data_IF_156018486249
#
_entry.id   IF_156018486249
#
_cell.length_a   1.000
_cell.length_b   1.000
_cell.length_c   1.000
_cell.angle_alpha   90.00
_cell.angle_beta   90.00
_cell.angle_gamma   90.00
#
_symmetry.space_group_name_H-M   'P 1'
#
loop_
_entity.id
_entity.type
_entity.pdbx_description
1 polymer ?
#
# COMPACT_ATOMS: atom_id res chain seq x y z
N UNK A 1 0.14 -42.32 25.00
CA UNK A 1 0.11 -40.39 25.04
C UNK A 1 0.10 -39.73 26.01
N UNK A 2 0.57 -38.72 26.30
CA UNK A 2 0.06 -38.22 27.75
C UNK A 2 -0.23 -36.69 26.48
N UNK A 3 -1.39 -36.15 27.87
CA UNK A 3 -2.71 -35.14 27.26
C UNK A 3 -3.24 -34.33 28.14
N UNK A 4 -2.99 -33.63 27.98
CA UNK A 4 -3.84 -31.98 28.97
C UNK A 4 -4.98 -32.33 28.76
N UNK A 5 -6.06 -32.63 29.67
CA UNK A 5 -7.28 -32.64 29.94
C UNK A 5 -7.98 -31.28 30.86
N UNK A 6 -8.44 -30.71 29.98
CA UNK A 6 -9.67 -29.49 30.82
C UNK A 6 -10.98 -30.23 30.54
N UNK A 7 -11.76 -30.25 31.77
CA UNK A 7 -13.27 -31.31 31.42
C UNK A 7 -14.06 -29.57 32.02
N UNK A 8 -14.96 -29.92 31.37
CA UNK A 8 -16.00 -28.92 31.82
C UNK A 8 -17.29 -29.52 32.64
N UNK A 9 -17.85 -28.87 33.31
CA UNK A 9 -18.97 -29.32 34.58
C UNK A 9 -19.86 -30.16 33.79
N UNK A 10 -20.08 -30.11 32.74
CA UNK A 10 -20.93 -30.94 31.93
C UNK A 10 -20.22 -32.27 31.61
N UNK A 11 -19.08 -32.25 31.85
CA UNK A 11 -18.18 -34.02 31.48
C UNK A 11 -17.70 -33.74 30.04
N UNK A 12 -17.53 -33.01 29.03
CA UNK A 12 -17.04 -32.87 28.35
C UNK A 12 -15.72 -32.11 28.34
N UNK A 13 -14.54 -33.02 27.30
CA UNK A 13 -13.35 -32.29 27.68
C UNK A 13 -13.01 -31.61 26.36
N UNK A 14 -11.35 -30.33 26.40
CA UNK A 14 -10.56 -29.77 25.73
C UNK A 14 -9.70 -30.88 26.02
N UNK A 15 -9.12 -31.35 24.51
CA UNK A 15 -7.47 -31.93 24.83
C UNK A 15 -6.73 -31.51 23.84
N UNK A 16 -5.21 -31.14 24.63
CA UNK A 16 -4.16 -30.81 23.77
C UNK A 16 -3.68 -32.00 23.99
N UNK A 17 -3.12 -32.58 22.73
CA UNK A 17 -2.36 -33.58 22.56
C UNK A 17 -1.01 -33.52 22.08
N UNK A 18 -0.01 -34.29 22.09
CA UNK A 18 1.43 -34.56 21.11
C UNK A 18 0.83 -34.82 19.52
N UNK A 19 1.74 -34.52 18.59
CA UNK A 19 1.97 -35.19 17.52
C UNK A 19 2.17 -36.05 17.43
N UNK A 20 1.90 -37.00 16.50
CA UNK A 20 1.95 -38.45 16.22
C UNK A 20 3.56 -39.08 16.46
N UNK A 21 4.45 -38.47 15.68
CA UNK A 21 6.00 -38.34 15.61
C UNK A 21 6.67 -36.80 16.24
N UNK A 22 7.01 -36.92 16.82
CA UNK A 22 8.26 -35.54 17.62
C UNK A 22 9.59 -35.91 17.98
N UNK A 23 10.46 -35.33 16.88
CA UNK A 23 11.28 -35.78 16.84
C UNK A 23 12.88 -35.28 18.09
N UNK A 24 12.34 -33.98 18.78
CA UNK A 24 12.63 -33.95 19.84
C UNK A 24 11.73 -33.50 21.19
N UNK A 25 12.18 -32.65 22.16
CA UNK A 25 11.27 -31.73 22.90
C UNK A 25 11.26 -30.74 22.31
N UNK A 26 9.86 -29.84 22.28
CA UNK A 26 9.20 -28.94 22.04
C UNK A 26 8.63 -27.80 23.37
N UNK A 27 9.37 -26.80 23.44
CA UNK A 27 8.49 -26.06 25.04
C UNK A 27 8.24 -24.78 24.13
N UNK A 28 6.54 -24.77 24.38
CA UNK A 28 5.93 -23.42 24.32
C UNK A 28 5.89 -22.56 25.54
N UNK A 29 6.70 -21.62 25.58
CA UNK A 29 6.32 -20.51 26.61
C UNK A 29 5.16 -19.60 26.32
N UNK A 30 4.05 -19.59 27.17
CA UNK A 30 2.97 -18.87 27.11
C UNK A 30 3.20 -17.47 27.67
N UNK A 31 2.36 -16.40 26.82
CA UNK A 31 2.45 -15.25 27.24
C UNK A 31 2.47 -15.00 28.66
N UNK A 32 3.23 -13.88 29.08
CA UNK A 32 2.96 -13.73 30.69
C UNK A 32 1.56 -12.45 30.69
N UNK A 33 0.97 -12.41 29.54
CA UNK A 33 -0.05 -11.16 30.00
C UNK A 33 -1.73 -11.69 28.86
N UNK A 34 -2.50 -11.47 29.11
CA UNK A 34 -3.96 -11.38 28.36
C UNK A 34 -3.89 -11.15 27.35
N UNK A 35 -3.81 -11.18 26.30
CA UNK A 35 -4.66 -10.67 24.64
C UNK A 35 -5.72 -9.47 24.65
N UNK A 36 -5.79 -8.73 23.59
CA UNK A 36 -6.67 -7.91 23.59
C UNK A 36 -7.32 -8.31 22.77
N UNK A 37 -8.57 -8.11 22.72
CA UNK A 37 -10.12 -8.57 21.65
C UNK A 37 -9.31 -8.53 19.93
N UNK A 38 -9.85 -9.55 19.45
CA UNK A 38 -9.21 -9.66 17.67
C UNK A 38 -7.40 -10.16 17.99
N UNK A 39 -7.24 -10.24 19.21
CA UNK A 39 -5.63 -11.10 18.90
C UNK A 39 -5.35 -12.61 18.67
N UNK A 40 -4.60 -12.54 18.06
CA UNK A 40 -4.20 -14.13 17.30
C UNK A 40 -2.57 -14.48 18.48
N UNK A 41 -2.94 -15.70 19.15
CA UNK A 41 -1.76 -16.29 19.97
C UNK A 41 -0.96 -16.65 18.42
N UNK A 42 0.34 -16.42 18.46
CA UNK A 42 1.74 -16.47 17.48
C UNK A 42 2.43 -17.10 18.09
N UNK A 43 3.49 -17.71 17.60
CA UNK A 43 5.04 -18.23 17.70
C UNK A 43 5.66 -17.19 17.39
N UNK A 44 7.07 -16.89 17.45
CA UNK A 44 8.51 -16.34 17.13
C UNK A 44 9.11 -17.31 16.45
N UNK A 45 9.27 -18.35 16.00
CA UNK A 45 9.57 -19.56 15.52
C UNK A 45 10.62 -20.76 16.27
N UNK A 46 10.93 -20.27 17.53
CA UNK A 46 11.63 -20.71 18.62
C UNK A 46 10.90 -21.33 19.75
N UNK A 47 10.05 -20.71 19.88
CA UNK A 47 8.39 -21.64 20.70
C UNK A 47 8.41 -20.62 22.17
N UNK A 48 8.65 -19.60 22.07
CA UNK A 48 7.81 -18.39 22.32
C UNK A 48 6.73 -18.05 22.21
N UNK A 49 5.33 -17.81 22.46
CA UNK A 49 4.10 -17.36 22.13
C UNK A 49 3.79 -16.35 22.50
N UNK A 50 2.86 -15.56 21.53
CA UNK A 50 2.41 -13.83 21.93
C UNK A 50 1.35 -13.87 21.34
N UNK A 51 0.41 -12.64 22.14
CA UNK A 51 -0.53 -11.81 21.17
C UNK A 51 -0.12 -11.26 19.83
N UNK A 52 -0.57 -11.06 18.81
CA UNK A 52 -0.67 -10.37 17.70
C UNK A 52 -1.93 -9.99 17.03
N UNK A 53 -1.58 -8.61 16.50
CA UNK A 53 -2.66 -8.41 15.39
C UNK A 53 -2.70 -9.61 14.37
N UNK A 54 -4.11 -9.96 14.01
CA UNK A 54 -4.43 -10.76 12.60
C UNK A 54 -4.78 -9.53 11.67
N UNK A 55 -4.28 -10.14 10.46
CA UNK A 55 -4.98 -9.30 9.35
C UNK A 55 -3.95 -7.91 8.77
N UNK A 56 -3.96 -7.41 8.40
CA UNK A 56 -3.50 -6.01 7.51
C UNK A 56 -2.88 -5.36 9.23
N UNK A 57 -1.90 -5.57 8.83
CA UNK A 57 -0.91 -4.69 10.04
C UNK A 57 -0.56 -3.18 9.22
N UNK A 58 -0.49 -3.03 8.27
CA UNK A 58 -0.11 -1.60 7.25
C UNK A 58 -1.20 -1.51 5.99
N UNK A 59 -1.48 -0.29 5.96
CA UNK A 59 -3.03 0.24 5.09
C UNK A 59 -2.19 2.18 5.21
N UNK A 60 -2.21 2.24 4.17
CA UNK A 60 -1.75 3.63 3.42
C UNK A 60 -2.27 4.56 3.05
N UNK A 61 -3.19 5.61 2.70
CA UNK A 61 -3.82 6.07 1.23
C UNK A 61 -2.96 7.78 1.56
N UNK A 62 -2.35 7.81 0.28
CA UNK A 62 -1.95 9.41 -0.33
C UNK A 62 -2.88 9.60 -1.54
N UNK A 63 -3.33 11.09 -1.31
CA UNK A 63 -3.95 11.56 -2.54
C UNK A 63 -3.41 12.82 -3.00
N UNK A 64 -3.57 13.38 -4.72
CA UNK A 64 -3.30 14.83 -4.79
C UNK A 64 -4.60 15.49 -4.54
N UNK A 65 -3.78 16.54 -3.80
CA UNK A 65 -5.05 17.51 -2.67
C UNK A 65 -4.76 18.64 -3.89
N UNK A 66 -4.04 19.00 -4.73
CA UNK A 66 -4.54 20.36 -6.13
C UNK A 66 -4.55 19.43 -7.09
N UNK A 67 -5.14 19.85 -8.26
CA UNK A 67 -4.97 19.74 -9.97
C UNK A 67 -3.66 20.65 -10.01
N UNK A 68 -2.75 19.67 -11.05
CA UNK A 68 -1.29 20.22 -11.44
C UNK A 68 -1.29 19.57 -12.83
N UNK A 69 -0.93 20.82 -13.74
CA UNK A 69 -0.74 21.10 -14.84
C UNK A 69 0.78 20.96 -15.60
N UNK A 70 0.47 19.81 -16.64
CA UNK A 70 2.37 19.55 -17.23
C UNK A 70 2.69 20.73 -18.39
N UNK A 71 3.55 21.30 -18.51
CA UNK A 71 4.04 21.60 -19.16
C UNK A 71 4.64 20.91 -20.31
N UNK A 72 3.72 20.93 -21.83
CA UNK A 72 4.01 19.88 -22.92
C UNK A 72 3.90 18.65 -22.26
N UNK A 73 4.93 17.81 -22.73
CA UNK A 73 4.81 16.49 -22.76
C UNK A 73 5.69 15.94 -21.14
N UNK A 74 5.74 16.98 -20.55
CA UNK A 74 6.71 16.54 -19.17
C UNK A 74 5.59 15.56 -18.31
N UNK A 75 6.35 14.32 -17.62
CA UNK A 75 5.67 14.10 -16.59
C UNK A 75 5.82 15.10 -14.93
N UNK A 76 4.48 14.58 -14.57
CA UNK A 76 4.27 15.22 -13.33
C UNK A 76 4.66 14.09 -12.32
N UNK A 77 5.71 15.22 -11.36
CA UNK A 77 5.98 14.03 -9.98
C UNK A 77 5.29 14.34 -9.15
N UNK A 78 4.76 13.52 -8.43
CA UNK A 78 3.64 13.53 -7.21
C UNK A 78 4.99 13.92 -5.75
N UNK A 79 4.51 15.21 -5.77
CA UNK A 79 5.13 15.50 -4.66
C UNK A 79 4.63 16.32 -3.68
N UNK A 80 4.81 17.68 -3.73
CA UNK A 80 4.51 18.57 -2.24
C UNK A 80 3.21 18.18 -2.52
N UNK A 81 1.76 18.51 -3.16
CA UNK A 81 0.35 18.35 -3.04
C UNK A 81 0.11 16.50 -2.75
N UNK A 82 0.87 15.58 -2.89
CA UNK A 82 0.27 14.52 -2.67
C UNK A 82 0.32 14.10 -0.96
N UNK A 83 -0.57 14.55 -0.39
CA UNK A 83 -0.72 14.22 0.99
C UNK A 83 -1.24 12.75 1.20
N UNK A 84 -1.00 12.74 3.25
CA UNK A 84 -1.78 11.62 3.17
C UNK A 84 -3.33 11.66 3.23
N UNK A 85 -3.78 10.69 3.11
CA UNK A 85 -5.79 11.21 3.63
C UNK A 85 -5.53 10.84 5.16
N UNK A 86 -5.99 12.07 5.76
CA UNK A 86 -6.11 12.50 6.96
C UNK A 86 -7.52 13.45 7.10
N UNK A 87 -8.36 13.28 8.68
CA UNK A 87 -8.87 14.17 8.95
C UNK A 87 -10.00 15.47 7.98
N UNK A 88 -9.86 16.10 7.00
CA UNK A 88 -10.51 16.55 5.92
C UNK A 88 -11.19 15.96 4.83
N UNK A 89 -10.75 14.45 4.84
CA UNK A 89 -11.47 13.53 4.14
C UNK A 89 -12.36 12.63 4.85
N UNK A 90 -13.64 12.79 4.74
CA UNK A 90 -14.30 12.26 5.92
C UNK A 90 -14.09 10.52 6.23
N UNK A 91 -13.90 9.99 6.90
CA UNK A 91 -13.23 8.71 7.64
C UNK A 91 -12.58 8.02 6.67
N UNK A 92 -11.38 8.61 6.19
CA UNK A 92 -10.27 8.03 5.72
C UNK A 92 -9.16 8.02 6.91
N UNK A 93 -8.77 6.82 7.01
CA UNK A 93 -7.66 6.50 7.75
C UNK A 93 -6.36 5.78 7.46
N UNK A 94 -5.57 5.23 8.31
CA UNK A 94 -4.48 4.25 7.97
C UNK A 94 -4.04 3.02 9.23
N UNK A 95 -4.17 2.12 8.80
CA UNK A 95 -3.32 1.26 9.73
C UNK A 95 -1.97 1.14 9.74
N UNK A 96 -1.09 0.65 11.47
CA UNK A 96 -0.09 0.79 11.56
C UNK A 96 0.69 2.29 11.36
N UNK A 97 2.45 2.19 11.03
CA UNK A 97 2.79 3.25 11.05
C UNK A 97 2.40 4.25 9.66
N UNK A 98 2.38 3.44 8.66
CA UNK A 98 2.48 3.76 7.24
C UNK A 98 3.65 4.05 6.69
N UNK A 99 3.83 5.06 5.56
CA UNK A 99 4.64 5.01 4.41
C UNK A 99 5.29 6.65 5.12
N UNK A 100 6.29 6.91 5.40
CA UNK A 100 7.28 8.27 5.27
C UNK A 100 7.18 8.94 3.77
N UNK A 101 6.69 10.29 3.26
CA UNK A 101 7.36 10.74 2.02
C UNK A 101 8.48 11.75 2.40
N UNK A 102 9.32 11.92 1.89
CA UNK A 102 10.41 12.44 1.81
C UNK A 102 10.07 13.82 0.42
N UNK A 103 11.43 14.67 0.24
CA UNK A 103 11.53 15.57 -0.86
C UNK A 103 11.30 14.35 -2.34
N UNK A 104 10.85 15.56 -2.86
CA UNK A 104 10.83 14.14 -4.50
C UNK A 104 9.92 13.28 -4.75
N UNK A 105 9.27 13.63 -4.11
CA UNK A 105 7.39 12.34 -4.01
C UNK A 105 8.48 11.15 -3.54
N UNK A 106 9.24 10.81 -2.84
CA UNK A 106 10.24 9.73 -2.32
C UNK A 106 9.64 9.47 -1.04
N UNK A 107 9.08 8.37 -1.48
CA UNK A 107 8.29 7.20 -0.23
C UNK A 107 9.29 6.42 0.48
N UNK A 108 9.48 6.17 1.74
CA UNK A 108 9.88 5.24 2.17
C UNK A 108 9.05 4.04 3.38
N UNK A 109 9.52 2.92 3.72
CA UNK A 109 8.40 1.82 4.20
C UNK A 109 8.70 1.75 5.58
N UNK A 110 7.75 1.74 6.36
CA UNK A 110 7.89 1.57 7.69
C UNK A 110 8.68 0.22 8.14
N UNK A 111 8.61 -0.88 7.56
CA UNK A 111 9.24 -2.13 7.58
C UNK A 111 9.51 -3.07 6.66
N UNK A 112 10.45 -3.57 6.95
CA UNK A 112 10.35 -5.03 5.64
C UNK A 112 9.16 -5.43 5.41
N UNK A 113 9.34 -6.18 4.18
CA UNK A 113 8.06 -6.81 3.83
C UNK A 113 7.57 -6.94 2.77
N UNK A 114 6.68 -7.86 1.89
CA UNK A 114 5.74 -7.32 0.67
C UNK A 114 4.66 -6.60 0.66
N UNK A 115 4.78 -5.79 0.14
CA UNK A 115 3.88 -4.51 -0.45
C UNK A 115 3.35 -4.04 -1.57
N UNK A 116 2.05 -4.59 -1.24
CA UNK A 116 1.15 -4.18 -2.41
C UNK A 116 0.91 -2.40 -2.77
N UNK A 117 0.96 -2.30 -3.91
CA UNK A 117 1.22 -1.01 -3.79
C UNK A 117 0.31 -0.84 -5.71
N UNK A 118 -0.98 0.23 -5.09
CA UNK A 118 -1.63 0.21 -6.01
C UNK A 118 -1.82 2.15 -6.10
N UNK A 119 -1.83 2.49 -7.57
CA UNK A 119 -1.56 3.66 -8.54
C UNK A 119 -2.78 4.39 -9.25
N UNK A 120 -3.76 4.77 -8.32
CA UNK A 120 -4.86 5.60 -9.32
C UNK A 120 -4.70 7.10 -9.75
N UNK A 121 -4.40 7.12 -11.26
CA UNK A 121 -4.00 8.23 -11.86
C UNK A 121 -5.64 8.90 -12.30
N UNK A 122 -5.75 10.22 -12.03
CA UNK A 122 -7.35 10.47 -12.89
C UNK A 122 -7.07 11.65 -13.48
N UNK A 123 -6.48 11.65 -15.09
CA UNK A 123 -5.93 12.84 -15.97
C UNK A 123 -7.10 13.67 -16.57
N UNK A 124 -7.37 14.77 -16.80
CA UNK A 124 -8.17 15.82 -17.33
C UNK A 124 -7.22 16.04 -18.56
N UNK A 125 -8.07 15.63 -19.91
CA UNK A 125 -7.51 16.87 -21.04
C UNK A 125 -8.64 18.08 -21.23
N UNK A 126 -8.07 18.90 -21.66
CA UNK A 126 -8.39 20.45 -21.60
C UNK A 126 -9.36 20.68 -23.11
N UNK A 127 -10.59 21.12 -23.15
CA UNK A 127 -10.92 21.33 -24.73
C UNK A 127 -10.40 21.98 -25.59
N UNK A 128 -10.03 21.85 -26.73
CA UNK A 128 -9.23 22.31 -27.92
C UNK A 128 -8.25 21.81 -28.04
N UNK A 129 -7.60 20.85 -27.13
CA UNK A 129 -6.42 19.90 -27.29
C UNK A 129 -6.21 18.80 -28.41
N UNK A 130 -5.63 19.29 -29.47
CA UNK A 130 -5.20 18.26 -30.31
C UNK A 130 -4.25 17.08 -30.22
N UNK A 131 -4.91 15.84 -29.83
CA UNK A 131 -4.14 14.97 -30.06
C UNK A 131 -3.51 13.73 -28.55
N UNK A 132 -3.91 14.32 -27.58
CA UNK A 132 -3.39 13.23 -26.62
C UNK A 132 -4.43 12.22 -26.77
N UNK A 133 -3.41 10.70 -26.34
CA UNK A 133 -3.94 9.76 -27.17
C UNK A 133 -3.80 8.78 -25.73
N UNK A 134 -3.27 8.70 -25.23
CA UNK A 134 -2.82 8.51 -23.79
C UNK A 134 -2.57 9.20 -22.42
N UNK A 135 -2.80 8.36 -21.11
CA UNK A 135 -2.78 9.11 -20.03
C UNK A 135 -1.87 7.46 -19.64
N UNK A 136 -0.58 8.05 -18.62
CA UNK A 136 0.15 6.50 -17.87
C UNK A 136 0.24 7.50 -16.72
N UNK A 137 0.42 5.93 -15.80
CA UNK A 137 0.80 6.26 -13.84
C UNK A 137 1.87 5.78 -13.57
N UNK A 138 3.56 5.39 -14.35
CA UNK A 138 4.04 4.52 -13.67
C UNK A 138 4.70 4.61 -12.08
N UNK A 139 5.35 3.44 -12.39
CA UNK A 139 5.32 2.61 -10.31
C UNK A 139 7.05 3.10 -10.52
N UNK A 140 7.38 3.80 -9.87
CA UNK A 140 9.36 3.75 -9.91
C UNK A 140 9.59 3.19 -8.47
N UNK A 141 10.53 2.28 -8.38
CA UNK A 141 11.24 1.77 -7.21
C UNK A 141 12.31 1.64 -7.51
N UNK A 142 13.43 1.59 -6.41
CA UNK A 142 14.44 1.09 -6.15
C UNK A 142 15.46 0.53 -5.27
N UNK A 143 16.14 0.29 -5.73
CA UNK A 143 17.07 -1.65 -4.54
C UNK A 143 18.14 -0.33 -4.10
N UNK A 144 18.56 0.59 -4.19
CA UNK A 144 19.90 1.33 -3.86
C UNK A 144 19.64 2.60 -3.50
N UNK A 145 18.58 3.17 -3.26
CA UNK A 145 18.00 4.41 -2.66
C UNK A 145 18.84 5.84 -4.02
N UNK A 146 18.83 5.49 -5.33
CA UNK A 146 19.48 5.82 -6.14
C UNK A 146 19.17 6.03 -7.40
N UNK A 147 19.36 4.79 -7.88
CA UNK A 147 18.72 4.06 -9.69
C UNK A 147 17.08 3.89 -9.56
N UNK A 148 16.17 4.61 -10.07
CA UNK A 148 14.74 4.34 -9.80
C UNK A 148 14.00 3.55 -11.11
N UNK A 149 13.55 2.78 -11.22
CA UNK A 149 13.50 1.90 -12.44
C UNK A 149 11.74 1.86 -12.64
N UNK A 150 10.87 2.50 -13.97
CA UNK A 150 9.44 2.05 -13.61
C UNK A 150 9.60 0.56 -14.08
N UNK A 151 8.30 -0.12 -12.92
CA UNK A 151 8.43 -1.28 -12.51
C UNK A 151 7.21 -1.50 -12.84
N UNK A 152 5.84 -0.80 -12.70
CA UNK A 152 4.63 -1.07 -13.62
C UNK A 152 4.01 0.32 -14.11
N UNK A 153 2.96 0.57 -15.24
CA UNK A 153 2.43 1.63 -15.54
C UNK A 153 1.12 0.98 -16.00
N UNK A 154 -0.38 2.15 -15.72
CA UNK A 154 -0.99 1.76 -16.14
C UNK A 154 -1.50 2.69 -17.83
N UNK A 155 -2.13 2.31 -18.56
CA UNK A 155 -2.37 3.25 -19.42
C UNK A 155 -3.85 3.06 -20.09
N UNK A 156 -3.85 4.48 -20.15
CA UNK A 156 -5.51 4.52 -20.46
C UNK A 156 -5.59 5.32 -22.05
N UNK A 157 -6.53 4.93 -22.57
CA UNK A 157 -6.86 5.66 -23.70
C UNK A 157 -7.83 7.11 -23.84
N UNK A 158 -7.04 8.48 -24.19
CA UNK A 158 -7.72 9.79 -23.99
C UNK A 158 -8.04 10.25 -25.07
N UNK A 159 -8.91 10.45 -25.99
CA UNK A 159 -10.03 10.80 -26.79
C UNK A 159 -9.62 12.68 -26.77
N UNK A 160 -9.53 13.30 -27.77
CA UNK A 160 -9.52 14.76 -28.32
C UNK A 160 -10.61 14.77 -28.81
N UNK A 161 -12.20 15.55 -27.64
CA UNK A 161 -12.54 15.88 -27.86
C UNK A 161 -13.41 17.46 -28.21
N UNK A 162 -14.32 17.84 -28.50
CA UNK A 162 -14.64 19.66 -28.24
C UNK A 162 -15.15 19.49 -26.93
N UNK A 163 -14.43 19.11 -26.06
CA UNK A 163 -14.96 18.98 -24.31
C UNK A 163 -14.04 18.38 -23.59
N UNK A 164 -14.34 18.09 -22.29
CA UNK A 164 -13.04 17.80 -21.07
C UNK A 164 -13.14 16.22 -21.96
N UNK A 165 -12.03 16.18 -21.59
CA UNK A 165 -11.81 14.15 -21.53
C UNK A 165 -11.33 13.92 -19.96
N UNK A 166 -11.42 12.44 -19.94
CA UNK A 166 -11.04 11.93 -18.54
C UNK A 166 -10.43 10.62 -19.25
N UNK A 167 -9.07 10.02 -18.65
CA UNK A 167 -8.26 9.20 -18.22
C UNK A 167 -8.04 8.82 -16.54
N UNK A 168 -8.19 7.49 -16.65
CA UNK A 168 -8.08 6.73 -15.81
C UNK A 168 -6.76 5.54 -15.02
N UNK A 169 -5.67 5.88 -16.02
CA UNK A 169 -4.93 4.27 -15.74
C UNK A 169 -4.62 4.00 -14.88
N UNK A 170 -4.34 2.80 -14.19
CA UNK A 170 -4.18 2.25 -12.70
C UNK A 170 -3.03 1.29 -12.87
N UNK A 171 -2.35 1.22 -11.95
CA UNK A 171 -0.87 0.80 -12.01
C UNK A 171 -1.25 -0.28 -10.67
N UNK A 172 -0.64 -1.80 -11.00
CA UNK A 172 -0.70 -2.05 -9.20
C UNK A 172 0.86 -2.93 -9.74
N UNK A 173 1.51 -2.70 -8.17
CA UNK A 173 2.75 -3.72 -8.39
C UNK A 173 3.08 -4.20 -7.09
N UNK A 174 3.99 -5.61 -6.96
CA UNK A 174 3.59 -6.39 -5.58
C UNK A 174 5.40 -5.99 -5.28
N UNK A 175 5.94 -5.16 -4.42
CA UNK A 175 6.98 -4.84 -4.20
C UNK A 175 7.54 -5.74 -2.74
N UNK A 176 8.84 -6.93 -2.67
CA UNK A 176 9.33 -6.69 -2.08
C UNK A 176 10.29 -6.32 -1.15
N UNK A 177 10.11 -5.44 -0.27
CA UNK A 177 10.89 -4.67 0.80
C UNK A 177 12.00 -5.31 1.56
N UNK A 178 13.20 -5.64 1.51
CA UNK A 178 14.14 -6.42 2.12
C UNK A 178 14.96 -5.58 2.57
N UNK A 179 15.27 -4.21 2.83
CA UNK A 179 15.80 -3.23 3.41
C UNK A 179 14.95 -2.08 3.05
N UNK A 180 14.35 -1.36 4.51
CA UNK A 180 14.40 -0.02 4.61
C UNK A 180 14.73 1.54 4.36
N UNK A 181 16.09 1.02 4.26
CA UNK A 181 16.90 2.13 3.99
C UNK A 181 17.65 2.46 2.65
N UNK A 182 17.09 1.09 2.09
CA UNK A 182 17.34 1.73 0.19
C UNK A 182 16.14 1.58 -0.65
N UNK A 183 15.55 0.41 -0.14
CA UNK A 183 14.16 -0.10 -1.03
C UNK A 183 13.20 1.49 -1.18
N UNK A 184 12.59 2.32 -1.93
CA UNK A 184 12.13 3.27 -2.15
C UNK A 184 10.92 3.46 -2.99
N UNK A 185 9.65 4.03 -3.19
CA UNK A 185 9.29 4.32 -4.29
C UNK A 185 8.83 5.88 -5.01
N UNK A 186 8.42 6.03 -6.13
CA UNK A 186 8.04 7.17 -6.20
C UNK A 186 6.91 7.33 -7.47
N UNK A 187 6.21 8.11 -7.57
CA UNK A 187 4.96 8.24 -8.54
C UNK A 187 4.99 9.46 -9.45
N UNK A 188 4.84 8.85 -10.84
CA UNK A 188 4.34 9.96 -11.45
C UNK A 188 3.40 9.95 -12.84
N UNK A 189 2.38 10.89 -13.10
CA UNK A 189 1.80 10.68 -14.31
C UNK A 189 2.13 11.40 -15.58
N UNK A 190 2.38 10.94 -17.01
CA UNK A 190 2.41 11.32 -18.20
C UNK A 190 1.38 10.98 -18.97
N UNK A 191 1.43 12.03 -20.10
CA UNK A 191 0.60 12.27 -21.19
C UNK A 191 1.04 12.33 -22.67
N UNK A 192 1.01 11.87 -23.96
CA UNK A 192 1.82 11.92 -24.76
C UNK A 192 1.73 13.70 -25.38
N UNK A 193 1.12 14.12 -24.84
CA UNK A 193 1.11 15.76 -25.03
C UNK A 193 0.54 16.94 -24.06
N UNK A 194 0.62 18.27 -24.78
CA UNK A 194 0.48 19.51 -24.04
C UNK A 194 -0.99 19.23 -24.00
N UNK A 195 -1.43 20.22 -22.76
CA UNK A 195 -2.52 20.99 -22.26
C UNK A 195 -3.32 19.66 -21.71
N UNK A 196 -2.47 19.06 -20.83
CA UNK A 196 -3.82 17.82 -19.83
C UNK A 196 -3.08 18.36 -18.75
N UNK A 197 -3.96 18.45 -17.55
CA UNK A 197 -4.08 18.18 -15.99
C UNK A 197 -4.32 16.72 -15.25
N UNK A 198 -3.78 16.82 -13.70
CA UNK A 198 -4.33 16.32 -13.10
C UNK A 198 -5.93 16.52 -13.11
N UNK A 199 -7.09 15.69 -12.84
CA UNK A 199 -8.17 16.30 -11.97
C UNK A 199 -8.47 15.76 -10.77
N UNK A 200 -8.85 16.91 -9.94
CA UNK A 200 -9.07 17.21 -8.63
C UNK A 200 -9.95 18.20 -8.61
N UNK A 201 -11.34 18.00 -8.60
CA UNK A 201 -12.09 19.09 -8.12
C UNK A 201 -12.19 19.41 -6.41
N UNK A 202 -12.26 20.73 -6.23
CA UNK A 202 -12.18 20.91 -4.89
C UNK A 202 -13.57 20.42 -3.90
N UNK A 203 -13.55 18.94 -4.22
CA UNK A 203 -15.35 18.35 -3.78
C UNK A 203 -15.05 17.43 -2.72
N UNK A 204 -13.49 17.87 -2.20
CA UNK A 204 -13.31 16.48 -1.37
C UNK A 204 -13.78 14.92 -1.70
N UNK A 205 -13.47 14.66 -2.95
CA UNK A 205 -13.11 13.61 -3.41
C UNK A 205 -11.63 13.34 -3.58
N UNK A 206 -11.77 11.80 -3.44
CA UNK A 206 -10.16 11.78 -3.94
C UNK A 206 -10.44 11.22 -5.45
N UNK A 207 -9.49 11.59 -6.18
CA UNK A 207 -9.60 10.87 -7.84
C UNK A 207 -7.71 10.37 -8.04
N UNK A 208 -6.94 11.39 -7.97
CA UNK A 208 -5.43 10.14 -7.91
C UNK A 208 -4.95 10.21 -6.68
N UNK A 209 -4.94 8.60 -6.72
CA UNK A 209 -3.99 8.23 -5.03
C UNK A 209 -3.45 7.41 -5.38
N UNK A 210 -2.76 6.80 -3.93
CA UNK A 210 -2.01 5.33 -3.94
C UNK A 210 -2.40 4.91 -2.56
N UNK A 211 -2.62 3.76 -2.81
CA UNK A 211 -2.84 2.74 -1.80
C UNK A 211 -1.39 1.55 -1.43
N UNK A 212 -0.98 1.83 -0.18
CA UNK A 212 0.45 0.78 0.29
C UNK A 212 -0.51 0.09 1.34
N UNK A 213 -0.73 -1.32 0.62
CA UNK A 213 -0.86 -2.49 1.70
C UNK A 213 0.55 -3.39 2.20
N UNK A 214 0.69 -3.60 3.34
CA UNK A 214 1.51 -4.54 4.09
C UNK A 214 0.88 -6.30 3.86
N UNK A 215 0.95 -7.44 2.66
CA UNK A 215 0.66 -8.38 2.62
C UNK A 215 0.93 -9.29 3.72
N UNK A 216 2.32 -9.37 3.99
CA UNK A 216 3.36 -9.84 5.03
C UNK A 216 4.84 -9.83 5.38
N UNK A 217 5.51 -10.59 5.53
CA UNK A 217 7.43 -11.05 6.05
C UNK A 217 7.91 -10.77 4.42
N UNK A 218 8.95 -10.91 4.29
CA UNK A 218 9.72 -11.50 3.60
C UNK A 218 10.37 -12.39 3.33
#
# INVERSE_FOLDING_TARGET
MSELNLTHSNGNKVKLTTPDTLAANKTFKLPGADGSSGQSLTTNGSGALSFANAGITMLDQWYLSTTQSASGNAAITLDTDFIRVSGNVPTAGHIGTGMTKGSGGIFSFPSTGIYHIRFVACVMINSGSTGNRYAQNPIYTTHNNSTYVNRAMGLDGVDAISGESFGNPIADFIFDVTDTSTHKCKFEIQSGESGWSTYNPSTGRIHTHVIFTRLGDT
#
